data_IF_977696334752
#
_entry.id   IF_977696334752
#
_cell.length_a   1.000
_cell.length_b   1.000
_cell.length_c   1.000
_cell.angle_alpha   90.00
_cell.angle_beta   90.00
_cell.angle_gamma   90.00
#
_symmetry.space_group_name_H-M   'P 1'
#
loop_
_entity.id
_entity.type
_entity.pdbx_description
1 polymer ?
#
# COMPACT_ATOMS: atom_id res chain seq x y z
N UNK A 1 -7.16 16.65 11.82
CA UNK A 1 -7.32 15.28 12.41
C UNK A 1 -7.46 14.22 12.12
N UNK A 2 -9.18 13.81 11.54
CA UNK A 2 -9.61 13.11 10.74
C UNK A 2 -8.86 12.54 9.47
N UNK A 3 -8.36 13.80 8.66
CA UNK A 3 -7.63 12.99 7.92
C UNK A 3 -6.61 12.46 7.67
N UNK A 4 -5.50 12.44 8.62
CA UNK A 4 -4.57 11.97 9.03
C UNK A 4 -5.53 10.43 9.69
N UNK A 5 -6.22 10.61 10.45
CA UNK A 5 -6.43 8.83 11.12
C UNK A 5 -6.86 7.82 9.21
N UNK A 6 -7.33 8.69 8.74
CA UNK A 6 -7.90 7.77 7.86
C UNK A 6 -6.64 7.59 6.64
N UNK A 7 -5.48 7.73 6.63
CA UNK A 7 -4.29 7.42 6.23
C UNK A 7 -3.60 6.44 7.00
N UNK A 8 -3.59 6.58 8.42
CA UNK A 8 -3.03 5.55 9.36
C UNK A 8 -4.17 4.21 9.03
N UNK A 9 -5.25 4.43 9.24
CA UNK A 9 -5.84 3.65 8.76
C UNK A 9 -5.87 2.43 7.61
N UNK A 10 -5.28 3.06 6.20
CA UNK A 10 -5.15 2.99 5.37
C UNK A 10 -3.81 1.76 5.13
N UNK A 11 -2.62 2.39 5.81
CA UNK A 11 -1.20 1.67 6.20
C UNK A 11 -1.42 0.34 6.81
N UNK A 12 -2.54 0.41 8.05
CA UNK A 12 -2.36 -0.74 8.67
C UNK A 12 -3.47 -1.97 7.98
N UNK A 13 -4.27 -1.48 6.73
CA UNK A 13 -5.53 -2.27 5.64
C UNK A 13 -4.42 -2.61 4.92
N UNK A 14 -3.21 -2.30 4.49
CA UNK A 14 -2.34 -2.83 3.44
C UNK A 14 -1.50 -3.81 4.34
N UNK A 15 -1.29 -4.02 5.62
CA UNK A 15 -0.91 -4.85 6.33
C UNK A 15 -1.72 -5.96 6.00
N UNK A 16 -3.21 -5.92 6.56
CA UNK A 16 -4.23 -7.01 6.42
C UNK A 16 -4.20 -7.74 4.79
N UNK A 17 -4.42 -7.05 3.95
CA UNK A 17 -4.27 -7.75 2.46
C UNK A 17 -2.62 -9.24 2.58
N UNK A 18 -2.08 -8.54 3.10
CA UNK A 18 -1.09 -9.61 3.68
C UNK A 18 -0.55 -10.36 4.53
N UNK A 19 -1.62 -10.57 5.30
CA UNK A 19 -2.20 -11.28 6.27
C UNK A 19 -2.93 -12.23 6.24
N UNK A 20 -3.74 -11.94 5.63
CA UNK A 20 -5.45 -12.30 5.58
C UNK A 20 -5.33 -14.12 5.27
N UNK A 21 -6.10 -14.60 5.42
CA UNK A 21 -6.11 -16.21 6.10
C UNK A 21 -4.77 -16.83 6.83
N UNK A 22 -4.05 -16.00 7.24
CA UNK A 22 -3.03 -16.60 8.02
C UNK A 22 -3.14 -16.15 9.22
N UNK A 23 -3.41 -15.17 9.92
CA UNK A 23 -3.61 -14.42 11.25
C UNK A 23 -4.78 -14.21 11.88
N UNK A 24 -4.85 -14.61 12.98
CA UNK A 24 -6.20 -14.76 13.90
C UNK A 24 -6.65 -13.16 13.89
N UNK A 25 -7.86 -12.94 14.31
CA UNK A 25 -7.98 -11.34 14.35
C UNK A 25 -7.75 -10.76 15.03
N UNK A 26 -7.75 -11.18 16.77
CA UNK A 26 -7.08 -10.91 17.63
C UNK A 26 -5.12 -10.11 18.37
N UNK A 27 -4.53 -11.06 17.52
CA UNK A 27 -3.25 -10.67 16.74
C UNK A 27 -3.42 -9.89 15.90
N UNK A 28 -4.04 -9.66 15.05
CA UNK A 28 -4.45 -8.90 14.38
C UNK A 28 -4.67 -7.29 15.03
N UNK A 29 -5.68 -6.88 15.28
CA UNK A 29 -6.07 -6.05 16.25
C UNK A 29 -5.06 -5.44 17.12
N UNK A 30 -4.17 -6.38 17.88
CA UNK A 30 -3.14 -5.62 18.66
C UNK A 30 -1.93 -5.45 17.40
N UNK A 31 -1.36 -6.00 16.45
CA UNK A 31 -0.64 -5.30 15.55
C UNK A 31 -0.95 -3.76 14.68
N UNK A 32 -2.67 -4.29 14.54
CA UNK A 32 -3.05 -2.85 14.44
C UNK A 32 -3.16 -1.87 14.90
N UNK A 33 -3.31 -1.79 16.43
CA UNK A 33 -3.51 -0.86 17.42
C UNK A 33 -1.69 -0.34 17.79
N UNK A 34 -0.66 -1.02 17.50
CA UNK A 34 1.03 -0.63 17.54
C UNK A 34 1.18 -0.38 16.60
N UNK A 35 0.94 -0.63 15.35
CA UNK A 35 1.15 0.45 14.32
C UNK A 35 0.46 1.61 14.08
N UNK A 36 -0.80 1.89 14.25
CA UNK A 36 -1.27 3.20 14.07
C UNK A 36 -1.13 3.96 15.45
N UNK A 37 -0.54 3.50 16.67
CA UNK A 37 -0.43 4.38 17.61
C UNK A 37 1.15 4.50 17.97
N UNK A 38 1.85 3.91 17.38
CA UNK A 38 3.50 4.04 18.00
C UNK A 38 4.21 4.14 16.19
N UNK A 39 4.18 3.22 15.76
CA UNK A 39 5.07 2.51 14.79
C UNK A 39 4.70 3.80 13.39
N UNK A 40 3.54 4.27 13.05
CA UNK A 40 3.20 5.30 12.00
C UNK A 40 3.13 6.72 12.39
N UNK A 41 3.08 6.79 13.74
CA UNK A 41 3.40 8.11 14.15
C UNK A 41 4.73 9.03 14.96
N UNK A 42 5.98 7.80 14.51
CA UNK A 42 7.35 7.86 14.77
C UNK A 42 7.55 8.03 12.93
N UNK A 43 7.20 7.06 12.18
CA UNK A 43 7.52 7.33 11.21
C UNK A 43 6.85 8.59 10.13
N UNK A 44 6.03 8.74 10.54
CA UNK A 44 5.57 9.80 9.61
C UNK A 44 6.15 11.57 10.26
N UNK A 45 6.75 11.23 11.21
CA UNK A 45 7.39 12.39 11.68
C UNK A 45 8.48 12.46 11.22
N UNK A 46 9.14 11.64 10.46
CA UNK A 46 10.29 11.54 9.83
C UNK A 46 10.25 12.61 8.03
N UNK A 47 9.41 12.64 7.92
CA UNK A 47 8.16 13.43 7.29
C UNK A 47 7.60 14.24 7.10
N UNK A 48 6.07 14.07 7.01
CA UNK A 48 5.25 15.20 7.19
C UNK A 48 4.83 15.74 8.76
N UNK A 49 5.86 15.13 10.05
CA UNK A 49 5.98 16.06 11.08
C UNK A 49 7.02 17.27 11.05
N UNK A 50 8.06 16.86 9.71
CA UNK A 50 8.87 18.11 9.50
C UNK A 50 10.35 17.39 10.43
N UNK A 51 10.67 16.07 9.99
CA UNK A 51 11.44 15.55 10.65
C UNK A 51 12.64 15.41 9.35
N UNK A 52 13.55 14.44 9.67
CA UNK A 52 14.93 14.57 8.86
C UNK A 52 15.17 14.09 7.46
N UNK A 53 14.25 14.09 7.32
CA UNK A 53 13.48 12.80 5.34
C UNK A 53 13.21 14.51 5.15
N UNK A 54 12.25 14.99 5.50
CA UNK A 54 11.69 16.45 4.70
C UNK A 54 12.75 17.86 5.03
N UNK A 55 13.48 17.83 6.12
CA UNK A 55 15.08 18.62 5.69
C UNK A 55 15.45 18.70 4.98
N UNK A 56 16.11 19.74 4.28
CA UNK A 56 16.76 20.14 3.32
C UNK A 56 18.03 19.77 3.06
N UNK A 57 18.74 19.09 2.47
CA UNK A 57 20.09 19.06 2.49
C UNK A 57 20.88 19.72 2.76
N UNK A 58 21.13 21.04 2.68
CA UNK A 58 21.81 22.40 2.80
C UNK A 58 21.80 21.99 4.31
N UNK A 59 20.93 21.61 5.31
CA UNK A 59 20.62 21.81 6.64
C UNK A 59 20.95 20.85 7.42
N UNK A 60 21.15 19.20 6.53
CA UNK A 60 21.94 17.92 7.12
C UNK A 60 20.31 17.28 6.86
N UNK A 61 19.46 17.27 6.27
CA UNK A 61 18.22 16.38 6.09
C UNK A 61 18.88 15.75 4.43
N UNK A 62 17.75 15.29 4.23
CA UNK A 62 17.28 14.46 2.98
C UNK A 62 16.64 15.05 1.94
N UNK A 63 15.77 16.30 2.14
CA UNK A 63 15.11 16.58 1.17
C UNK A 63 13.69 15.99 0.56
N UNK A 64 13.36 15.06 1.14
CA UNK A 64 12.22 13.79 0.47
C UNK A 64 10.71 14.70 0.44
N UNK A 65 10.01 14.59 -0.59
CA UNK A 65 8.86 15.28 -0.36
C UNK A 65 8.00 13.87 -0.68
N UNK A 66 7.41 13.75 -0.16
CA UNK A 66 6.41 13.03 -0.06
C UNK A 66 4.81 13.42 0.23
N UNK A 67 4.02 13.48 -1.32
CA UNK A 67 3.22 14.37 -1.49
C UNK A 67 1.74 13.62 -0.66
N UNK A 68 1.21 12.78 -0.94
CA UNK A 68 0.02 12.00 -0.78
C UNK A 68 0.23 10.52 0.37
N UNK A 69 1.46 10.14 0.36
CA UNK A 69 1.54 9.16 1.28
C UNK A 69 2.14 8.00 0.72
N UNK A 70 3.32 7.77 -0.71
CA UNK A 70 4.38 7.03 -1.15
C UNK A 70 4.79 5.74 -0.13
N UNK A 71 5.53 7.08 0.49
CA UNK A 71 6.30 6.48 1.70
C UNK A 71 5.78 6.25 2.78
N UNK A 72 5.54 7.48 3.33
CA UNK A 72 4.56 7.43 4.91
C UNK A 72 3.42 6.97 5.44
N UNK A 73 2.88 6.28 3.78
CA UNK A 73 1.65 5.49 4.14
C UNK A 73 2.01 4.39 3.53
N UNK A 74 2.38 4.14 2.43
CA UNK A 74 2.25 2.84 1.32
C UNK A 74 3.51 2.00 1.98
N UNK A 75 4.39 2.85 1.98
CA UNK A 75 5.82 1.92 1.94
C UNK A 75 6.19 1.55 3.20
N UNK A 76 5.18 1.97 4.23
CA UNK A 76 5.32 1.83 5.83
C UNK A 76 4.03 0.57 5.87
N UNK A 77 3.22 0.34 5.26
CA UNK A 77 1.93 -0.48 5.06
C UNK A 77 3.23 -1.86 4.07
N UNK A 78 3.36 -1.93 3.73
CA UNK A 78 4.17 -2.67 2.75
C UNK A 78 5.77 -3.28 3.49
N UNK A 79 6.25 -2.56 4.64
CA UNK A 79 7.24 -2.64 5.03
C UNK A 79 6.81 -4.18 6.69
N UNK A 80 5.72 -3.32 7.35
CA UNK A 80 5.00 -3.76 7.89
C UNK A 80 4.39 -5.38 7.99
N UNK A 81 3.50 -5.11 6.47
CA UNK A 81 3.23 -6.29 5.76
C UNK A 81 4.09 -7.42 5.29
N UNK A 82 5.51 -6.64 4.95
CA UNK A 82 6.53 -7.95 4.52
C UNK A 82 7.14 -8.43 5.73
N UNK A 83 7.34 -7.48 7.00
CA UNK A 83 7.97 -8.67 8.04
C UNK A 83 6.97 -9.94 8.46
N UNK A 84 5.58 -8.84 8.66
CA UNK A 84 4.10 -9.83 9.61
C UNK A 84 4.74 -11.04 8.34
N UNK A 85 4.74 -10.95 6.91
CA UNK A 85 4.49 -12.08 6.15
C UNK A 85 5.55 -13.22 6.18
N UNK A 86 6.99 -12.60 6.50
CA UNK A 86 8.15 -13.49 6.85
C UNK A 86 7.65 -14.24 8.16
N UNK A 87 7.44 -13.66 9.10
CA UNK A 87 7.29 -14.23 10.76
C UNK A 87 6.08 -15.11 10.32
N UNK A 88 4.91 -15.24 9.77
CA UNK A 88 3.47 -15.92 9.90
C UNK A 88 3.77 -17.16 8.27
N UNK A 89 5.13 -16.65 7.67
CA UNK A 89 5.10 -17.56 6.66
C UNK A 89 4.09 -17.55 5.51
N UNK A 90 3.98 -18.49 4.87
CA UNK A 90 3.25 -18.53 3.39
C UNK A 90 1.81 -19.21 3.43
N UNK A 91 0.46 -19.02 2.74
CA UNK A 91 -0.86 -18.81 2.97
C UNK A 91 -1.01 -21.01 3.07
N UNK A 92 -2.03 -21.41 4.02
CA UNK A 92 -2.39 -23.00 3.85
C UNK A 92 -2.34 -23.17 3.07
N UNK A 93 -1.98 -24.32 1.91
CA UNK A 93 -2.06 -25.04 0.41
C UNK A 93 -0.93 -24.03 -0.43
N UNK A 94 -0.73 -23.38 -0.43
CA UNK A 94 -0.11 -22.60 -1.27
C UNK A 94 1.38 -23.26 -2.06
N UNK A 95 2.02 -23.79 -1.14
CA UNK A 95 3.71 -24.74 -1.47
C UNK A 95 2.98 -25.87 -0.71
N UNK A 96 2.97 -27.45 -1.62
CA UNK A 96 3.25 -28.66 -1.38
C UNK A 96 4.62 -28.89 -0.03
N UNK A 97 4.25 -30.19 0.34
CA UNK A 97 5.25 -30.17 1.78
C UNK A 97 6.85 -29.58 1.41
N UNK A 98 7.01 -28.74 2.36
CA UNK A 98 8.53 -28.20 1.98
C UNK A 98 9.46 -28.55 2.75
N UNK A 99 10.45 -29.35 2.82
CA UNK A 99 11.58 -29.69 3.52
C UNK A 99 13.08 -29.62 3.09
N UNK A 100 13.44 -29.05 4.55
CA UNK A 100 14.60 -28.34 4.82
C UNK A 100 14.48 -26.93 5.08
N UNK A 101 15.93 -26.86 6.34
CA UNK A 101 15.58 -25.47 7.64
C UNK A 101 15.50 -24.33 7.04
N UNK A 102 15.02 -23.77 5.58
CA UNK A 102 14.98 -22.45 4.90
C UNK A 102 13.88 -23.17 4.29
N UNK A 103 12.98 -23.67 4.79
CA UNK A 103 11.73 -24.17 3.58
C UNK A 103 10.59 -23.13 3.79
N UNK A 104 10.58 -21.94 4.79
CA UNK A 104 10.03 -20.79 4.89
C UNK A 104 9.98 -19.90 4.14
N UNK A 105 11.40 -19.31 3.89
CA UNK A 105 12.21 -18.37 2.96
C UNK A 105 12.02 -18.74 1.38
N UNK A 106 12.74 -19.71 1.47
CA UNK A 106 12.89 -20.28 -0.21
C UNK A 106 12.24 -21.71 -0.45
N UNK A 107 11.11 -21.93 -0.48
CA UNK A 107 10.65 -23.10 -1.16
C UNK A 107 10.96 -23.77 -1.96
N UNK A 108 11.39 -24.87 -2.62
CA UNK A 108 11.98 -25.69 -3.52
C UNK A 108 10.31 -26.43 -3.73
N UNK A 109 9.57 -26.45 -3.39
CA UNK A 109 8.05 -27.05 -3.44
C UNK A 109 7.43 -25.89 -4.51
N UNK A 110 6.54 -27.51 -5.19
CA UNK A 110 5.49 -27.04 -6.36
C UNK A 110 4.87 -26.33 -6.23
N UNK A 111 4.26 -25.05 -6.66
CA UNK A 111 3.20 -23.71 -6.42
C UNK A 111 2.16 -24.05 -6.82
N UNK A 112 1.12 -24.66 -5.80
CA UNK A 112 0.02 -24.59 -6.46
C UNK A 112 -0.99 -23.43 -6.50
N UNK A 113 -1.87 -23.25 -7.36
CA UNK A 113 -2.38 -22.48 -7.99
C UNK A 113 -3.67 -22.37 -7.06
N UNK A 114 -4.12 -21.15 -6.21
CA UNK A 114 -4.84 -20.78 -5.54
C UNK A 114 -5.91 -19.36 -6.24
N UNK A 115 -7.04 -20.35 -6.77
CA UNK A 115 -7.74 -19.20 -7.76
C UNK A 115 -8.70 -18.00 -6.68
N UNK A 116 -8.85 -16.75 -7.50
CA UNK A 116 -9.51 -15.27 -6.61
C UNK A 116 -11.25 -16.46 -6.15
N UNK A 117 -11.43 -16.04 -5.04
CA UNK A 117 -12.52 -16.43 -4.79
C UNK A 117 -14.07 -15.66 -5.04
N UNK A 118 -14.04 -14.65 -5.15
CA UNK A 118 -14.54 -14.11 -5.97
C UNK A 118 -14.45 -12.91 -7.12
N UNK A 119 -14.23 -12.82 -8.28
CA UNK A 119 -13.54 -11.88 -9.16
C UNK A 119 -14.77 -10.73 -9.12
N UNK A 120 -15.72 -10.59 -9.28
CA UNK A 120 -16.37 -9.66 -8.85
C UNK A 120 -16.37 -8.28 -8.08
N UNK A 121 -16.19 -9.38 -7.21
CA UNK A 121 -16.24 -8.43 -5.83
C UNK A 121 -14.57 -7.57 -5.67
N UNK A 122 -13.69 -8.60 -6.18
CA UNK A 122 -12.38 -7.95 -6.65
C UNK A 122 -12.36 -6.65 -7.29
N UNK A 123 -13.03 -6.70 -8.53
CA UNK A 123 -13.33 -6.04 -9.27
C UNK A 123 -14.00 -4.31 -9.02
N UNK A 124 -15.06 -4.97 -8.43
CA UNK A 124 -16.05 -3.78 -7.40
C UNK A 124 -14.89 -3.21 -6.23
N UNK A 125 -14.33 -3.78 -5.54
CA UNK A 125 -13.25 -2.94 -4.72
C UNK A 125 -11.97 -2.15 -5.16
N UNK A 126 -11.54 -2.91 -6.25
CA UNK A 126 -10.66 -2.06 -6.88
C UNK A 126 -11.29 -0.44 -7.29
N UNK A 127 -12.81 -0.52 -8.43
CA UNK A 127 -13.76 0.71 -8.40
C UNK A 127 -13.71 1.25 -7.23
N UNK A 128 -14.26 1.03 -6.03
CA UNK A 128 -14.05 2.02 -4.83
C UNK A 128 -12.92 2.23 -4.42
N UNK A 129 -11.65 1.60 -4.18
CA UNK A 129 -10.32 2.32 -4.17
C UNK A 129 -10.22 3.58 -5.42
N UNK A 130 -10.48 3.28 -6.56
CA UNK A 130 -9.77 4.37 -7.74
C UNK A 130 -10.78 5.56 -7.55
N UNK A 131 -12.39 5.47 -6.74
CA UNK A 131 -12.97 6.34 -6.70
C UNK A 131 -12.34 7.14 -5.06
N UNK A 132 -12.23 6.24 -4.34
CA UNK A 132 -11.30 7.06 -3.44
C UNK A 132 -10.07 7.84 -3.35
N UNK A 133 -9.85 7.04 -4.49
CA UNK A 133 -8.18 8.01 -4.39
C UNK A 133 -7.96 9.18 -5.23
N UNK A 134 -8.98 9.68 -6.06
CA UNK A 134 -9.34 11.24 -6.54
C UNK A 134 -9.96 12.05 -5.07
N UNK A 135 -9.93 11.28 -3.90
CA UNK A 135 -10.32 12.37 -2.56
C UNK A 135 -8.73 12.05 -1.76
N UNK A 136 -8.12 10.74 -2.09
CA UNK A 136 -6.88 10.88 -1.47
C UNK A 136 -5.84 11.14 -1.98
N UNK A 137 -5.51 11.61 -3.14
CA UNK A 137 -4.49 12.50 -3.79
C UNK A 137 -4.87 13.79 -3.95
N UNK A 138 -6.35 13.95 -4.54
CA UNK A 138 -6.91 15.30 -4.58
C UNK A 138 -7.07 16.09 -2.89
N UNK A 139 -7.44 15.55 -2.28
CA UNK A 139 -7.35 15.86 -0.93
C UNK A 139 -6.24 16.40 -0.46
N UNK A 140 -5.20 15.58 -0.75
CA UNK A 140 -3.70 16.19 -0.58
C UNK A 140 -2.96 17.38 -1.38
N UNK A 141 -3.79 17.98 -1.87
CA UNK A 141 -3.26 19.29 -2.47
C UNK A 141 -3.79 20.11 -1.28
N UNK A 142 -4.51 20.19 -0.26
CA UNK A 142 -5.09 20.35 1.10
C UNK A 142 -5.83 22.11 0.67
N UNK A 143 -6.14 22.80 -0.35
CA UNK A 143 -6.61 23.86 -0.46
C UNK A 143 -7.21 23.78 -1.76
N UNK A 144 -8.68 23.93 -2.01
CA UNK A 144 -9.59 24.25 -3.24
C UNK A 144 -9.85 25.67 -3.17
N UNK A 145 -9.58 26.64 -2.52
CA UNK A 145 -10.65 27.65 -2.22
C UNK A 145 -9.94 29.02 -3.06
N UNK A 146 -9.47 28.90 -3.92
CA UNK A 146 -8.78 29.50 -4.91
C UNK A 146 -9.24 29.32 -6.69
N UNK A 147 -8.87 30.20 -7.50
CA UNK A 147 -9.25 29.41 -8.81
C UNK A 147 -7.74 28.69 -8.83
N UNK A 148 -6.65 29.25 -8.51
CA UNK A 148 -4.94 28.80 -8.37
C UNK A 148 -5.32 27.12 -8.05
N UNK A 149 -5.81 26.95 -6.84
CA UNK A 149 -5.57 25.97 -6.25
C UNK A 149 -6.55 25.38 -6.29
N UNK A 150 -7.51 25.64 -6.84
CA UNK A 150 -8.38 24.33 -7.49
C UNK A 150 -8.01 23.91 -8.71
N UNK A 151 -6.94 24.82 -9.90
CA UNK A 151 -6.44 24.04 -10.48
C UNK A 151 -5.80 23.61 -10.17
N UNK A 152 -4.82 23.18 -9.34
CA UNK A 152 -3.76 22.46 -8.45
C UNK A 152 -4.29 21.40 -8.43
N UNK A 153 -5.56 21.22 -8.01
CA UNK A 153 -6.29 20.46 -7.31
C UNK A 153 -7.03 19.19 -8.48
N UNK A 154 -7.34 19.78 -9.60
CA UNK A 154 -8.25 19.16 -10.61
C UNK A 154 -6.73 18.44 -11.44
N UNK A 155 -5.87 19.15 -11.54
CA UNK A 155 -4.23 18.46 -12.12
C UNK A 155 -3.87 17.33 -11.37
N UNK A 156 -4.10 17.51 -10.44
CA UNK A 156 -3.76 16.47 -9.07
C UNK A 156 -5.20 14.62 -9.64
N UNK A 157 -6.08 15.27 -9.68
CA UNK A 157 -7.11 14.35 -9.67
C UNK A 157 -6.61 14.18 -11.35
N UNK A 158 -6.38 14.64 -12.27
CA UNK A 158 -6.42 14.51 -13.47
C UNK A 158 -5.03 13.30 -13.86
N UNK A 159 -4.33 13.63 -13.08
CA UNK A 159 -2.83 12.81 -13.25
C UNK A 159 -3.59 11.50 -12.31
N UNK A 160 -3.60 11.28 -11.59
CA UNK A 160 -4.09 10.35 -10.37
C UNK A 160 -4.70 9.28 -11.37
N UNK A 161 -5.54 9.73 -12.09
CA UNK A 161 -6.64 8.76 -13.48
C UNK A 161 -5.69 8.38 -14.57
N UNK A 162 -4.83 9.20 -14.66
CA UNK A 162 -4.20 8.77 -15.94
C UNK A 162 -2.86 7.97 -15.68
N UNK A 163 -2.62 7.78 -14.28
CA UNK A 163 -1.34 6.94 -13.47
C UNK A 163 -2.58 5.45 -13.85
N UNK A 164 -3.76 5.97 -13.16
CA UNK A 164 -4.49 4.83 -12.78
C UNK A 164 -5.04 3.33 -13.85
N UNK A 165 -5.15 4.37 -15.04
CA UNK A 165 -5.13 3.98 -16.67
C UNK A 165 -3.98 3.59 -17.13
N UNK A 166 -2.71 4.21 -16.79
CA UNK A 166 -1.70 4.03 -17.25
C UNK A 166 -1.08 2.91 -16.59
N UNK A 167 -1.07 2.51 -15.57
CA UNK A 167 -1.03 1.23 -14.82
C UNK A 167 -1.47 -0.40 -15.23
N UNK A 168 -2.98 0.15 -15.76
CA UNK A 168 -3.53 -0.92 -15.80
C UNK A 168 -3.36 -1.44 -17.78
N UNK A 169 -3.00 -0.30 -18.37
CA UNK A 169 -2.83 -0.95 -19.92
C UNK A 169 -1.01 -1.34 -20.11
N UNK A 170 -0.56 -1.19 -18.88
CA UNK A 170 0.99 -1.40 -18.41
C UNK A 170 0.99 -2.73 -18.39
N UNK A 171 0.15 -3.01 -17.67
CA UNK A 171 -0.48 -4.11 -16.73
C UNK A 171 -0.73 -5.53 -17.60
N UNK A 172 -1.55 -5.22 -18.82
CA UNK A 172 -2.01 -5.50 -19.90
C UNK A 172 -0.87 -6.45 -20.79
N UNK A 173 -0.19 -5.06 -21.16
CA UNK A 173 1.04 -5.22 -22.28
C UNK A 173 1.98 -6.28 -22.00
N UNK A 174 2.40 -6.25 -20.48
CA UNK A 174 3.37 -7.11 -19.62
C UNK A 174 3.43 -8.74 -19.53
N UNK A 175 1.31 -8.71 -19.47
CA UNK A 175 0.95 -10.23 -18.99
C UNK A 175 0.79 -10.85 -20.63
N UNK A 176 0.83 -9.66 -21.45
CA UNK A 176 0.68 -10.26 -23.06
C UNK A 176 1.97 -10.94 -23.53
N UNK A 177 2.94 -9.60 -23.28
CA UNK A 177 4.28 -10.30 -23.86
C UNK A 177 4.69 -10.95 -23.05
N UNK A 178 4.82 -11.24 -22.10
CA UNK A 178 6.00 -12.26 -20.84
C UNK A 178 5.06 -13.19 -20.62
N UNK A 179 3.70 -13.34 -20.03
CA UNK A 179 3.28 -14.30 -19.82
C UNK A 179 2.37 -14.77 -20.89
N UNK A 180 2.63 -14.42 -21.76
CA UNK A 180 1.41 -14.85 -23.02
C UNK A 180 -0.16 -15.05 -22.44
N UNK A 181 -0.46 -14.31 -21.36
CA UNK A 181 -1.85 -14.31 -20.93
C UNK A 181 -2.50 -12.66 -20.99
N UNK A 182 -3.83 -12.83 -21.29
CA UNK A 182 -4.72 -12.05 -21.05
C UNK A 182 -5.79 -11.45 -20.37
N UNK A 183 -6.01 -12.68 -19.31
CA UNK A 183 -6.56 -12.68 -18.46
C UNK A 183 -6.05 -12.98 -17.12
#
# INVERSE_FOLDING_TARGET
FFFQVVFVATAVSIISGAVAERMNQWPFFALAAFVAGFVYPVQGYWNWGGGFLKTAVEDGGFGYIDFAGSGTVHLLGAACALAAAIFIGPRMGKYGKVTGKLAGIFPKAKTNKLYGANMPIAALGTFILWLGWFGFNGGSWLSAHTAEAAHGFSHVVMNTNATAAGGVVACLIVARVFFKKTN
#
